data_IF_882879348705
#
_entry.id   IF_882879348705
#
_cell.length_a   1.000
_cell.length_b   1.000
_cell.length_c   1.000
_cell.angle_alpha   90.00
_cell.angle_beta   90.00
_cell.angle_gamma   90.00
#
_symmetry.space_group_name_H-M   'P 1'
#
loop_
_entity.id
_entity.type
_entity.pdbx_description
1 polymer ?
#
# COMPACT_ATOMS: atom_id res chain seq x y z
N UNK A 1 -12.08 -33.08 27.84
CA UNK A 1 -12.03 -32.99 26.94
C UNK A 1 -12.44 -32.13 25.64
N UNK A 2 -11.86 -31.65 24.61
CA UNK A 2 -11.90 -31.23 23.51
C UNK A 2 -13.21 -31.86 22.96
N UNK A 3 -14.43 -30.93 22.18
CA UNK A 3 -15.28 -32.09 21.98
C UNK A 3 -15.26 -31.34 19.93
N UNK A 4 -14.96 -32.21 18.97
CA UNK A 4 -14.62 -31.07 17.60
C UNK A 4 -16.49 -31.76 17.18
N UNK A 5 -16.83 -30.82 16.90
CA UNK A 5 -18.52 -30.55 16.25
C UNK A 5 -18.06 -30.51 14.34
N UNK A 6 -18.56 -31.24 13.90
CA UNK A 6 -18.35 -30.89 12.11
C UNK A 6 -19.80 -30.33 11.82
N UNK A 7 -19.66 -29.79 10.80
CA UNK A 7 -21.12 -29.78 10.21
C UNK A 7 -20.95 -29.15 8.69
N UNK A 8 -21.07 -30.73 8.11
CA UNK A 8 -20.67 -30.41 6.49
C UNK A 8 -21.76 -30.41 6.04
N UNK A 9 -22.24 -29.40 5.29
CA UNK A 9 -23.30 -29.54 4.17
C UNK A 9 -22.49 -29.40 2.35
N UNK A 10 -23.39 -30.06 1.72
CA UNK A 10 -23.58 -29.70 0.58
C UNK A 10 -24.90 -29.29 -0.15
N UNK A 11 -24.35 -28.41 -1.21
CA UNK A 11 -24.62 -27.55 -1.92
C UNK A 11 -24.98 -27.58 -3.55
N UNK A 12 -26.10 -27.73 -4.10
CA UNK A 12 -26.06 -28.44 -5.52
C UNK A 12 -25.77 -27.47 -6.70
N UNK A 13 -25.49 -27.77 -7.69
CA UNK A 13 -24.90 -26.92 -8.68
C UNK A 13 -25.47 -25.48 -9.04
N UNK A 14 -27.08 -25.81 -8.95
CA UNK A 14 -27.94 -24.70 -10.12
C UNK A 14 -29.00 -24.09 -8.71
N UNK A 15 -28.63 -23.91 -7.65
CA UNK A 15 -29.43 -23.06 -7.39
C UNK A 15 -28.95 -21.56 -7.07
N UNK A 16 -29.42 -20.54 -8.03
CA UNK A 16 -29.20 -19.22 -7.84
C UNK A 16 -29.94 -18.54 -6.68
N UNK A 17 -30.83 -18.82 -6.15
CA UNK A 17 -31.42 -18.27 -5.00
C UNK A 17 -30.30 -18.48 -3.12
N UNK A 18 -29.34 -19.55 -3.17
CA UNK A 18 -28.54 -19.97 -2.56
C UNK A 18 -27.50 -19.35 -1.93
N UNK A 19 -26.67 -18.95 -3.71
CA UNK A 19 -25.56 -18.08 -3.65
C UNK A 19 -25.46 -16.84 -2.51
N UNK A 20 -26.52 -16.28 -2.54
CA UNK A 20 -26.92 -14.88 -1.48
C UNK A 20 -26.86 -15.56 -0.18
N UNK A 21 -27.49 -16.56 0.33
CA UNK A 21 -27.82 -16.79 1.62
C UNK A 21 -26.36 -17.86 1.78
N UNK A 22 -25.08 -18.34 1.21
CA UNK A 22 -23.73 -18.02 1.33
C UNK A 22 -23.19 -17.46 1.57
N UNK A 23 -23.65 -16.27 0.76
CA UNK A 23 -22.45 -15.03 1.21
C UNK A 23 -22.58 -14.64 2.55
N UNK A 24 -24.41 -14.33 2.98
CA UNK A 24 -24.49 -14.07 4.47
C UNK A 24 -24.04 -15.44 5.48
N UNK A 25 -24.24 -16.72 5.17
CA UNK A 25 -23.59 -17.29 6.31
C UNK A 25 -22.53 -17.43 6.22
N UNK A 26 -21.70 -17.28 5.23
CA UNK A 26 -19.78 -17.10 5.66
C UNK A 26 -19.92 -15.71 5.74
N UNK A 27 -20.14 -14.62 5.60
CA UNK A 27 -20.16 -13.51 6.56
C UNK A 27 -20.80 -13.93 7.88
N UNK A 28 -21.77 -14.40 8.75
CA UNK A 28 -22.38 -14.82 9.79
C UNK A 28 -21.29 -15.38 10.56
N UNK A 29 -20.73 -16.29 9.93
CA UNK A 29 -19.51 -17.48 10.64
C UNK A 29 -18.59 -16.79 10.50
N UNK A 30 -18.11 -15.86 9.82
CA UNK A 30 -16.64 -14.84 10.22
C UNK A 30 -16.37 -13.95 10.61
N UNK A 31 -17.76 -13.44 11.24
CA UNK A 31 -18.23 -12.14 11.94
C UNK A 31 -19.21 -12.19 13.39
N UNK A 32 -19.36 -13.42 14.23
CA UNK A 32 -20.14 -14.16 15.18
C UNK A 32 -19.19 -13.63 15.96
N UNK A 33 -19.59 -13.47 17.37
CA UNK A 33 -19.33 -13.36 18.49
C UNK A 33 -18.60 -15.08 19.06
N UNK A 34 -17.66 -15.14 19.48
CA UNK A 34 -16.77 -15.89 19.74
C UNK A 34 -15.71 -16.83 18.38
N UNK A 35 -15.91 -16.15 17.17
CA UNK A 35 -15.26 -16.77 16.38
C UNK A 35 -13.61 -15.91 17.09
N UNK A 36 -12.61 -16.91 16.87
CA UNK A 36 -11.34 -16.45 16.75
C UNK A 36 -11.16 -16.11 15.34
N UNK A 37 -11.43 -14.96 15.12
CA UNK A 37 -10.56 -13.94 14.21
C UNK A 37 -8.97 -14.18 14.40
N UNK A 38 -7.87 -14.62 13.55
CA UNK A 38 -7.03 -14.38 13.98
C UNK A 38 -6.54 -12.87 14.65
N UNK A 39 -6.74 -12.78 15.30
CA UNK A 39 -6.55 -11.13 16.36
C UNK A 39 -4.91 -11.41 16.97
N UNK A 40 -4.17 -12.35 16.62
CA UNK A 40 -3.04 -12.05 16.66
C UNK A 40 -2.25 -12.18 15.09
N UNK A 41 -1.38 -11.14 14.73
CA UNK A 41 -0.35 -11.24 13.69
C UNK A 41 0.68 -12.15 13.58
N UNK A 42 0.30 -13.24 14.35
CA UNK A 42 0.96 -14.52 14.80
C UNK A 42 1.42 -15.60 13.08
N UNK A 43 0.10 -15.20 12.36
CA UNK A 43 0.45 -16.08 10.91
C UNK A 43 1.90 -14.81 10.02
N UNK A 44 1.81 -13.87 10.68
CA UNK A 44 3.15 -13.71 10.13
C UNK A 44 4.15 -13.87 10.66
N UNK A 45 4.39 -14.37 11.88
CA UNK A 45 5.73 -15.16 12.19
C UNK A 45 6.02 -16.51 11.04
N UNK A 46 4.72 -17.11 10.58
CA UNK A 46 4.38 -18.89 10.03
C UNK A 46 5.66 -18.38 8.81
N UNK A 47 6.31 -19.75 8.72
CA UNK A 47 6.88 -20.51 7.72
C UNK A 47 6.23 -19.51 6.27
N UNK A 48 7.15 -18.75 5.40
CA UNK A 48 6.52 -18.67 4.00
C UNK A 48 5.69 -19.74 3.70
N UNK A 49 4.43 -19.10 2.87
CA UNK A 49 3.86 -19.98 2.15
C UNK A 49 4.33 -20.22 0.70
N UNK A 50 3.81 -21.59 -0.02
CA UNK A 50 4.12 -21.82 -1.17
C UNK A 50 3.73 -20.69 -2.20
N UNK A 51 2.20 -20.74 -1.61
CA UNK A 51 1.81 -19.31 -2.91
C UNK A 51 2.86 -18.13 -2.78
N UNK A 52 3.31 -17.95 -1.91
CA UNK A 52 4.34 -16.61 -1.43
C UNK A 52 5.59 -16.80 -1.77
N UNK A 53 5.95 -18.30 -2.02
CA UNK A 53 7.39 -18.23 -2.81
C UNK A 53 6.81 -18.29 -4.07
N UNK A 54 6.31 -18.98 -5.10
CA UNK A 54 5.88 -18.85 -6.13
C UNK A 54 5.76 -16.89 -6.58
N UNK A 55 5.09 -15.89 -6.09
CA UNK A 55 4.92 -14.74 -6.13
C UNK A 55 6.21 -13.88 -5.83
N UNK A 56 6.78 -14.39 -5.27
CA UNK A 56 8.12 -13.39 -4.90
C UNK A 56 9.02 -13.89 -5.98
N UNK A 57 9.32 -15.70 -6.21
CA UNK A 57 10.35 -16.29 -7.52
C UNK A 57 9.84 -15.28 -8.47
N UNK A 58 8.39 -14.86 -9.01
CA UNK A 58 8.07 -14.30 -10.09
C UNK A 58 8.29 -12.78 -9.91
N UNK A 59 7.64 -12.21 -8.80
CA UNK A 59 8.48 -10.44 -8.97
C UNK A 59 9.51 -10.52 -8.64
N UNK A 60 10.73 -10.78 -7.99
CA UNK A 60 12.12 -10.89 -8.67
C UNK A 60 12.58 -11.47 -10.23
N UNK A 61 12.24 -11.94 -10.93
CA UNK A 61 12.06 -11.66 -12.35
C UNK A 61 11.44 -10.98 -13.01
N UNK A 62 10.36 -10.84 -13.05
CA UNK A 62 9.59 -9.60 -13.36
C UNK A 62 10.30 -8.16 -12.98
N UNK A 63 10.54 -7.70 -11.57
CA UNK A 63 11.03 -6.63 -10.80
C UNK A 63 12.02 -6.83 -10.25
N UNK A 64 13.49 -6.93 -10.70
CA UNK A 64 14.59 -6.89 -10.54
C UNK A 64 15.32 -6.27 -9.01
N UNK A 65 14.22 -4.76 -9.03
CA UNK A 65 14.55 -3.76 -8.33
C UNK A 65 13.84 -3.86 -6.66
N UNK A 66 12.99 -5.14 -6.69
CA UNK A 66 12.51 -5.15 -5.56
C UNK A 66 13.50 -5.13 -4.56
N UNK A 67 14.71 -6.32 -4.89
CA UNK A 67 15.75 -6.62 -4.31
C UNK A 67 16.70 -5.03 -3.75
N UNK A 68 16.28 -3.74 -3.65
CA UNK A 68 17.17 -2.70 -3.13
C UNK A 68 16.42 -2.03 -2.18
N UNK A 69 15.34 -3.18 -2.19
CA UNK A 69 13.99 -2.74 -1.18
C UNK A 69 14.21 -2.83 0.84
N UNK A 70 13.48 -2.05 1.38
CA UNK A 70 13.58 -2.21 2.67
C UNK A 70 12.90 -3.66 2.88
N UNK A 71 11.64 -3.97 2.41
CA UNK A 71 10.98 -4.81 2.23
C UNK A 71 11.61 -6.28 1.97
N UNK A 72 12.59 -6.12 1.16
CA UNK A 72 12.83 -7.65 0.51
C UNK A 72 14.32 -8.13 1.73
N UNK A 73 15.04 -6.78 2.55
CA UNK A 73 16.34 -6.62 3.10
C UNK A 73 15.45 -7.46 4.55
N UNK A 74 14.46 -6.92 4.92
CA UNK A 74 13.37 -7.67 5.82
C UNK A 74 13.33 -8.90 5.53
N UNK A 75 12.90 -9.34 4.35
CA UNK A 75 12.59 -10.86 3.99
C UNK A 75 13.47 -11.60 4.25
N UNK A 76 14.70 -11.29 3.66
CA UNK A 76 15.62 -11.84 3.36
C UNK A 76 16.38 -12.56 5.06
N UNK A 77 16.38 -11.21 5.98
CA UNK A 77 16.93 -11.50 7.66
C UNK A 77 15.82 -12.32 7.91
N UNK A 78 14.40 -12.24 7.84
CA UNK A 78 13.45 -13.18 8.81
C UNK A 78 12.55 -14.03 7.60
N UNK A 79 12.51 -14.82 6.26
CA UNK A 79 11.85 -15.12 5.65
C UNK A 79 10.24 -15.84 6.24
N UNK A 80 9.54 -14.81 6.72
CA UNK A 80 8.20 -15.31 7.24
C UNK A 80 6.95 -14.97 6.38
N UNK A 81 5.97 -15.26 6.87
CA UNK A 81 4.58 -14.68 5.82
C UNK A 81 4.51 -13.19 6.10
N UNK A 82 4.78 -12.56 7.13
CA UNK A 82 4.49 -10.96 6.88
C UNK A 82 5.51 -10.33 6.41
N UNK A 83 6.64 -10.81 6.07
CA UNK A 83 7.83 -10.15 5.29
C UNK A 83 7.84 -10.49 3.88
N UNK A 84 7.10 -11.62 3.66
CA UNK A 84 6.58 -12.02 2.44
C UNK A 84 5.40 -11.34 1.22
N UNK A 85 4.68 -11.20 2.32
CA UNK A 85 3.72 -10.33 2.40
C UNK A 85 3.91 -8.54 2.00
N UNK A 86 4.42 -8.29 2.86
CA UNK A 86 5.52 -6.37 2.60
C UNK A 86 5.84 -6.63 1.18
N UNK A 87 6.78 -7.39 0.95
CA UNK A 87 6.99 -7.66 -0.54
C UNK A 87 6.57 -7.62 -1.46
N UNK A 88 5.42 -8.61 -1.65
CA UNK A 88 4.61 -8.96 -2.88
C UNK A 88 3.34 -7.63 -2.66
N UNK A 89 3.73 -6.68 -1.24
CA UNK A 89 2.24 -5.38 -1.26
C UNK A 89 3.00 -4.19 -2.47
N UNK A 90 4.36 -4.31 -1.62
CA UNK A 90 5.35 -3.25 -2.05
C UNK A 90 5.34 -3.05 -4.16
N UNK A 91 5.40 -4.78 -4.32
CA UNK A 91 5.60 -5.23 -6.30
C UNK A 91 4.44 -4.34 -6.30
N UNK A 92 3.06 -5.11 -6.16
CA UNK A 92 1.95 -4.70 -6.32
C UNK A 92 1.52 -2.93 -6.01
N UNK A 93 2.18 -2.34 -5.62
CA UNK A 93 1.72 -0.59 -5.49
C UNK A 93 3.24 -0.21 -6.33
N UNK A 94 4.02 -0.46 -6.44
CA UNK A 94 5.14 0.02 -7.81
C UNK A 94 4.03 -0.62 -9.17
N UNK A 95 3.15 -1.63 -9.50
CA UNK A 95 2.77 -2.27 -10.94
C UNK A 95 1.42 -0.88 -11.05
N UNK A 96 0.84 -0.24 -9.79
CA UNK A 96 -0.08 0.78 -9.39
C UNK A 96 0.53 1.85 -9.67
N UNK A 97 1.64 2.14 -9.40
CA UNK A 97 2.49 3.43 -10.27
C UNK A 97 2.40 3.17 -11.73
N UNK A 98 2.67 2.59 -12.17
CA UNK A 98 3.11 2.52 -13.87
C UNK A 98 1.65 2.14 -14.81
N UNK A 99 0.55 1.86 -14.01
CA UNK A 99 -0.13 1.36 -15.00
C UNK A 99 -1.43 2.94 -15.29
N UNK A 100 -1.60 3.60 -13.96
CA UNK A 100 -2.98 4.42 -14.01
C UNK A 100 -2.35 5.83 -13.00
N UNK A 101 -1.92 6.92 -13.54
CA UNK A 101 -1.38 7.69 -12.74
C UNK A 101 -2.54 8.45 -11.61
N UNK A 102 -3.85 8.62 -12.59
CA UNK A 102 -4.93 8.84 -11.34
C UNK A 102 -5.26 7.84 -10.49
N UNK A 103 -5.66 6.78 -10.66
CA UNK A 103 -5.91 5.60 -9.74
C UNK A 103 -4.94 6.07 -8.90
N UNK A 104 -3.72 5.95 -9.04
CA UNK A 104 -2.59 6.02 -8.13
C UNK A 104 -2.40 7.23 -7.29
N UNK A 105 -2.84 7.94 -7.77
CA UNK A 105 -2.74 9.71 -7.14
C UNK A 105 -4.01 9.14 -5.85
N UNK A 106 -4.99 8.73 -5.92
CA UNK A 106 -6.25 8.60 -5.47
C UNK A 106 -5.89 7.98 -4.24
N UNK A 107 -5.30 6.24 -4.61
CA UNK A 107 -4.93 5.52 -3.65
C UNK A 107 -3.97 5.88 -2.94
N UNK A 108 -3.02 6.62 -2.77
CA UNK A 108 -1.95 6.91 -2.27
C UNK A 108 -2.39 8.19 -1.53
N UNK A 109 -3.73 9.12 -1.88
CA UNK A 109 -3.85 9.91 -0.93
C UNK A 109 -5.08 9.48 0.31
N UNK A 110 -5.42 8.20 0.04
CA UNK A 110 -6.57 7.41 0.67
C UNK A 110 -5.46 6.50 1.59
N UNK A 111 -4.39 5.81 1.13
CA UNK A 111 -3.79 4.67 1.42
C UNK A 111 -4.02 4.63 2.99
N UNK A 112 -5.00 3.37 3.72
CA UNK A 112 -4.53 3.25 5.09
C UNK A 112 -3.23 3.33 6.07
N UNK A 113 -3.34 3.99 6.99
CA UNK A 113 -2.81 4.81 7.54
C UNK A 113 -1.58 6.18 7.15
N UNK A 114 -2.05 6.80 6.24
CA UNK A 114 -1.79 7.36 6.06
C UNK A 114 -2.26 8.67 7.33
N UNK A 115 -1.52 9.63 7.22
CA UNK A 115 -1.70 11.26 8.25
C UNK A 115 -2.38 12.23 6.96
N UNK A 116 -3.28 12.54 7.21
CA UNK A 116 -4.60 13.07 7.02
C UNK A 116 -4.20 14.52 7.30
N UNK A 117 -3.98 15.76 6.39
CA UNK A 117 -3.77 16.96 6.53
C UNK A 117 -5.25 17.20 5.50
N UNK A 118 -6.27 16.91 6.80
CA UNK A 118 -7.84 17.44 5.98
C UNK A 118 -8.44 16.22 5.40
N UNK A 119 -8.78 16.37 4.41
CA UNK A 119 -9.72 14.77 4.14
C UNK A 119 -8.94 13.78 3.37
N UNK A 120 -7.84 13.95 3.38
CA UNK A 120 -6.64 13.04 2.68
C UNK A 120 -5.26 13.29 2.86
N UNK A 121 -4.34 12.75 2.57
CA UNK A 121 -3.18 12.57 3.06
C UNK A 121 -1.71 13.24 2.31
N UNK A 122 -2.59 14.23 0.76
CA UNK A 122 -1.80 14.68 -0.41
C UNK A 122 -1.60 16.30 0.61
N UNK A 123 -0.47 16.68 -0.08
CA UNK A 123 0.12 17.92 0.45
C UNK A 123 0.84 18.66 -0.83
N UNK A 124 1.40 20.19 -0.53
CA UNK A 124 1.72 21.08 -2.35
C UNK A 124 2.51 22.08 -1.39
N UNK A 125 3.40 22.65 -2.09
CA UNK A 125 4.15 23.90 -2.23
C UNK A 125 3.33 24.91 -1.37
N UNK A 126 2.07 25.24 -1.71
CA UNK A 126 1.51 26.10 -1.23
C UNK A 126 0.58 25.66 -0.19
N UNK A 127 0.23 26.14 1.05
CA UNK A 127 -1.01 25.63 1.82
C UNK A 127 -2.97 25.78 1.49
N UNK A 128 -2.62 25.88 -0.09
CA UNK A 128 -4.33 25.89 -0.49
C UNK A 128 -4.76 24.35 -0.56
N UNK A 129 -5.75 24.42 -0.35
CA UNK A 129 -6.84 23.14 0.00
C UNK A 129 -6.61 22.46 -1.44
N UNK A 130 -6.17 21.36 -1.59
CA UNK A 130 -5.98 20.52 -2.69
C UNK A 130 -7.56 19.57 -3.22
N UNK A 131 -8.21 19.68 -4.54
CA UNK A 131 -9.16 19.23 -4.39
C UNK A 131 -8.44 18.26 -5.36
N UNK A 132 -8.41 17.09 -5.21
CA UNK A 132 -8.40 15.86 -4.92
C UNK A 132 -8.88 15.64 -6.46
N UNK A 133 -9.83 16.07 -7.21
CA UNK A 133 -9.96 15.18 -8.29
C UNK A 133 -9.75 16.54 -9.47
N UNK A 134 -9.74 17.41 -8.85
CA UNK A 134 -8.81 18.44 -9.74
C UNK A 134 -7.65 17.94 -10.09
N UNK A 135 -6.59 17.55 -9.10
CA UNK A 135 -5.30 16.91 -9.26
C UNK A 135 -5.42 15.64 -9.84
N UNK A 136 -5.98 15.14 -9.50
CA UNK A 136 -5.93 13.55 -10.34
C UNK A 136 -6.15 13.76 -11.86
N UNK A 137 -7.20 14.62 -11.95
CA UNK A 137 -7.60 15.05 -13.68
C UNK A 137 -6.15 16.15 -14.08
N UNK A 138 -5.75 16.88 -13.36
CA UNK A 138 -4.08 17.51 -14.26
C UNK A 138 -3.55 16.90 -13.93
N UNK A 139 -3.02 15.40 -13.30
CA UNK A 139 -2.37 14.60 -13.70
C UNK A 139 -2.07 13.61 -14.55
N UNK A 140 -3.82 13.48 -14.95
CA UNK A 140 -4.00 12.39 -15.74
C UNK A 140 -4.15 12.77 -17.19
N UNK A 141 -4.33 13.98 -17.73
CA UNK A 141 -4.46 14.96 -18.59
C UNK A 141 -3.07 15.41 -18.92
N UNK A 142 -2.19 15.46 -18.22
CA UNK A 142 -0.61 16.58 -18.26
C UNK A 142 -0.05 16.06 -19.61
N UNK A 143 0.22 16.96 -20.64
CA UNK A 143 1.20 16.95 -21.79
C UNK A 143 2.50 15.84 -21.86
N UNK A 144 3.23 16.48 -20.17
CA UNK A 144 4.24 16.47 -20.33
C UNK A 144 4.74 14.68 -19.60
N UNK A 145 5.87 14.65 -18.84
CA UNK A 145 6.46 13.59 -18.22
C UNK A 145 6.21 13.82 -16.78
N UNK A 146 5.48 13.36 -15.92
CA UNK A 146 4.96 13.08 -14.99
C UNK A 146 5.97 12.03 -13.78
N UNK A 147 6.63 13.03 -13.29
CA UNK A 147 7.70 11.96 -12.29
C UNK A 147 7.29 11.71 -10.83
N UNK A 148 7.07 10.08 -10.25
CA UNK A 148 7.00 9.97 -9.10
C UNK A 148 7.78 9.44 -8.30
N UNK A 149 8.21 10.15 -7.33
CA UNK A 149 9.56 10.14 -6.56
C UNK A 149 8.93 9.46 -4.83
N UNK A 150 9.63 8.42 -4.62
CA UNK A 150 9.49 8.02 -3.39
C UNK A 150 10.59 8.10 -2.40
N UNK A 151 10.58 8.63 -1.56
CA UNK A 151 11.23 8.55 0.09
C UNK A 151 10.43 7.47 0.77
N UNK A 152 11.57 6.45 1.53
CA UNK A 152 11.17 5.62 2.35
C UNK A 152 12.46 5.83 3.44
N UNK A 153 11.39 5.91 5.13
CA UNK A 153 12.27 5.75 5.74
C UNK A 153 12.14 4.88 7.04
N UNK A 154 12.81 4.13 7.61
CA UNK A 154 12.21 3.06 8.83
C UNK A 154 11.82 3.67 9.75
N UNK A 155 10.63 3.55 10.16
CA UNK A 155 9.92 4.38 11.85
C UNK A 155 10.57 4.61 12.73
N UNK A 156 11.89 4.04 12.99
CA UNK A 156 12.68 4.24 14.15
C UNK A 156 13.48 5.59 13.76
N UNK A 157 14.33 5.56 12.63
CA UNK A 157 14.66 6.71 12.07
C UNK A 157 13.67 7.91 11.48
N UNK A 158 12.81 7.67 11.36
CA UNK A 158 11.72 8.60 10.50
C UNK A 158 11.45 9.33 12.35
N UNK A 159 11.10 8.86 13.64
CA UNK A 159 11.08 9.25 15.00
C UNK A 159 12.35 10.18 15.40
N UNK A 160 13.58 9.45 15.11
CA UNK A 160 14.91 9.72 15.37
C UNK A 160 15.11 11.28 14.72
N UNK A 161 15.00 11.25 13.47
CA UNK A 161 15.01 12.41 13.07
C UNK A 161 14.03 13.69 12.91
N UNK A 162 12.80 13.67 13.35
CA UNK A 162 11.57 14.20 13.38
C UNK A 162 10.80 14.06 12.60
N UNK A 163 10.81 13.16 11.55
CA UNK A 163 9.94 13.12 10.07
C UNK A 163 9.52 12.12 10.39
N UNK A 164 8.53 11.77 11.40
CA UNK A 164 7.23 10.57 11.83
C UNK A 164 6.15 11.23 11.74
N UNK A 165 5.56 12.49 10.75
CA UNK A 165 4.47 13.10 10.79
C UNK A 165 4.66 14.01 9.50
N UNK A 166 3.39 14.07 8.82
CA UNK A 166 3.28 14.67 7.65
C UNK A 166 3.56 16.20 7.17
N UNK A 167 3.31 17.13 8.20
CA UNK A 167 3.92 18.14 8.54
C UNK A 167 5.77 18.27 8.36
N UNK A 168 6.19 17.70 9.12
CA UNK A 168 7.76 17.52 8.79
C UNK A 168 8.29 16.97 7.35
N UNK A 169 7.16 16.09 6.59
CA UNK A 169 7.85 15.85 5.57
C UNK A 169 7.73 16.86 4.18
N UNK A 170 6.26 17.76 4.80
CA UNK A 170 6.00 18.82 4.02
C UNK A 170 7.13 20.24 4.39
N UNK A 171 7.23 20.23 4.77
CA UNK A 171 8.43 21.31 5.36
C UNK A 171 9.95 21.34 4.39
N UNK A 172 9.98 19.72 4.59
CA UNK A 172 11.31 19.12 3.77
C UNK A 172 11.24 19.32 2.48
N UNK A 173 10.40 18.60 1.81
CA UNK A 173 10.02 19.12 0.55
C UNK A 173 10.09 20.71 -0.10
N UNK A 174 9.08 21.32 0.48
CA UNK A 174 9.10 22.74 0.76
C UNK A 174 11.00 23.37 0.34
N UNK A 175 11.51 22.85 1.30
CA UNK A 175 12.85 23.32 1.84
C UNK A 175 13.92 23.02 0.46
N UNK A 176 13.16 21.39 -0.03
CA UNK A 176 14.27 20.87 -1.05
C UNK A 176 13.54 21.58 -2.28
N UNK A 177 12.50 22.11 -2.71
CA UNK A 177 11.56 22.01 -4.36
C UNK A 177 13.06 22.50 -5.04
N UNK A 178 13.56 23.28 -5.00
CA UNK A 178 14.59 24.63 -5.33
C UNK A 178 15.65 23.76 -5.95
N UNK A 179 16.25 22.86 -4.72
CA UNK A 179 17.67 21.99 -5.27
C UNK A 179 16.86 20.35 -6.33
N UNK A 180 16.02 20.14 -6.15
CA UNK A 180 15.39 19.23 -6.93
C UNK A 180 14.97 19.57 -8.38
N UNK A 181 14.21 20.41 -8.35
CA UNK A 181 14.22 21.01 -9.77
C UNK A 181 15.62 21.61 -10.34
N UNK A 182 16.83 22.53 -9.51
CA UNK A 182 18.16 22.22 -10.38
C UNK A 182 18.65 20.67 -10.69
N UNK A 183 18.43 20.03 -9.87
CA UNK A 183 19.28 18.23 -10.14
C UNK A 183 18.32 17.98 -11.34
N UNK A 184 17.32 18.06 -11.17
CA UNK A 184 16.22 17.55 -12.44
C UNK A 184 16.28 18.63 -13.74
N UNK A 185 17.36 19.48 -13.69
CA UNK A 185 16.98 20.22 -14.96
C UNK A 185 16.05 20.92 -15.40
N UNK A 186 14.69 20.99 -14.66
CA UNK A 186 13.33 21.61 -14.29
C UNK A 186 13.48 23.02 -14.01
N UNK A 187 12.87 24.10 -15.16
CA UNK A 187 12.90 25.58 -14.54
C UNK A 187 12.37 25.41 -13.20
N UNK A 188 12.69 26.32 -12.43
CA UNK A 188 11.96 26.42 -10.84
C UNK A 188 10.72 26.85 -11.05
N UNK A 189 10.04 28.09 -12.02
CA UNK A 189 8.83 28.10 -12.28
C UNK A 189 7.80 26.92 -12.84
N UNK A 190 8.22 26.00 -13.55
CA UNK A 190 7.52 25.23 -13.66
C UNK A 190 7.85 23.81 -13.14
N UNK A 191 8.93 23.28 -11.92
CA UNK A 191 8.57 22.50 -10.84
C UNK A 191 6.92 22.65 -10.05
N UNK A 192 6.34 21.94 -10.54
CA UNK A 192 4.81 21.60 -9.58
C UNK A 192 4.97 20.21 -9.02
N UNK A 193 4.60 20.30 -7.52
CA UNK A 193 4.41 19.06 -6.98
C UNK A 193 3.27 19.40 -5.91
#
# INVERSE_FOLDING_TARGET
>A
MARLILHARYFAPNAKKRVSKLSYLMKYYGTREGVEKPTQEAWKKEPVSEAQTKSLDRIVKELPEVKDTHEWEDYEKEPNQGNASEVIRWATEYQYQSGNADKYLQYIAERPRVEKIGDHGLFSQSDDVIDLNQVTKTVAEHPGNVWTMVYSLRREDAERLGYNNAAAWQTLCRAKSSTIAQAMKIPEQDFHW
#
